data_IF_953340733735
#
_entry.id   IF_953340733735
#
_cell.length_a   1.000
_cell.length_b   1.000
_cell.length_c   1.000
_cell.angle_alpha   90.00
_cell.angle_beta   90.00
_cell.angle_gamma   90.00
#
_symmetry.space_group_name_H-M   'P 1'
#
loop_
_entity.id
_entity.type
_entity.pdbx_description
1 polymer ?
#
# COMPACT_ATOMS: atom_id res chain seq x y z
N UNK A 1 -30.62 -13.27 -19.01
CA UNK A 1 -29.57 -13.72 -18.21
C UNK A 1 -28.09 -14.08 -18.22
N UNK A 2 -28.04 -14.93 -19.56
CA UNK A 2 -26.88 -15.19 -19.67
C UNK A 2 -26.22 -14.53 -20.50
N UNK A 3 -26.73 -13.49 -21.05
CA UNK A 3 -26.42 -12.31 -22.11
C UNK A 3 -25.44 -11.34 -20.61
N UNK A 4 -26.48 -10.96 -19.82
CA UNK A 4 -26.15 -10.23 -18.75
C UNK A 4 -25.18 -10.14 -17.86
N UNK A 5 -24.80 -11.93 -17.77
CA UNK A 5 -23.71 -12.21 -16.68
C UNK A 5 -22.28 -12.16 -18.05
N UNK A 6 -22.72 -12.40 -19.28
CA UNK A 6 -21.84 -12.56 -20.04
C UNK A 6 -20.88 -10.61 -20.12
N UNK A 7 -21.65 -10.20 -20.44
CA UNK A 7 -21.60 -8.25 -20.59
C UNK A 7 -21.10 -7.89 -19.15
N UNK A 8 -21.35 -8.41 -17.53
CA UNK A 8 -20.75 -8.20 -16.44
C UNK A 8 -19.51 -8.90 -16.46
N UNK A 9 -19.34 -9.92 -16.89
CA UNK A 9 -18.08 -10.51 -16.84
C UNK A 9 -16.78 -9.81 -17.68
N UNK A 10 -17.41 -9.32 -19.22
CA UNK A 10 -16.59 -8.72 -19.91
C UNK A 10 -16.27 -7.07 -19.59
N UNK A 11 -17.13 -6.35 -18.65
CA UNK A 11 -16.90 -5.54 -17.88
C UNK A 11 -16.15 -5.64 -16.69
N UNK A 12 -15.65 -6.49 -15.98
CA UNK A 12 -14.91 -6.80 -14.72
C UNK A 12 -13.55 -6.64 -15.58
N UNK A 13 -13.73 -7.55 -16.86
CA UNK A 13 -12.35 -8.29 -17.65
C UNK A 13 -11.55 -6.52 -18.34
N UNK A 14 -12.34 -5.61 -18.51
CA UNK A 14 -11.40 -4.42 -18.98
C UNK A 14 -11.49 -3.24 -18.29
N UNK A 15 -11.53 -3.42 -16.65
CA UNK A 15 -10.99 -2.51 -15.90
C UNK A 15 -9.85 -1.61 -16.02
N UNK A 16 -9.94 -0.25 -16.06
CA UNK A 16 -8.54 0.24 -16.44
C UNK A 16 -8.14 0.37 -14.52
N UNK A 17 -6.69 -0.07 -13.99
CA UNK A 17 -6.43 -0.35 -12.93
C UNK A 17 -6.71 1.30 -11.58
N UNK A 18 -6.89 2.12 -12.44
CA UNK A 18 -6.68 3.59 -11.83
C UNK A 18 -8.33 3.76 -11.21
N UNK A 19 -9.00 3.28 -12.01
CA UNK A 19 -10.87 2.68 -12.03
C UNK A 19 -11.64 1.75 -10.77
N UNK A 20 -10.19 0.85 -10.56
CA UNK A 20 -10.82 -0.07 -9.16
C UNK A 20 -10.81 0.62 -8.17
N UNK A 21 -12.17 0.31 -7.03
CA UNK A 21 -12.52 0.69 -6.20
C UNK A 21 -11.31 0.76 -4.91
N UNK A 22 -10.78 -0.21 -4.94
CA UNK A 22 -9.64 -0.63 -3.99
C UNK A 22 -8.58 0.23 -4.50
N UNK A 23 -8.24 0.86 -5.15
CA UNK A 23 -7.37 1.89 -5.96
C UNK A 23 -7.70 3.15 -5.55
N UNK A 24 -8.69 3.41 -5.90
CA UNK A 24 -9.35 4.67 -5.45
C UNK A 24 -9.62 5.07 -3.90
N UNK A 25 -9.59 4.42 -3.11
CA UNK A 25 -9.68 4.04 -1.60
C UNK A 25 -8.06 4.18 -1.15
N UNK A 26 -7.16 3.67 -1.88
CA UNK A 26 -5.80 3.77 -1.59
C UNK A 26 -5.48 5.07 -1.89
N UNK A 27 -5.34 5.66 -2.93
CA UNK A 27 -5.14 7.11 -3.00
C UNK A 27 -6.02 8.07 -2.34
N UNK A 28 -7.35 7.70 -1.88
CA UNK A 28 -7.82 8.72 -1.62
C UNK A 28 -7.38 8.76 -0.06
N UNK A 29 -7.28 7.79 1.02
CA UNK A 29 -6.85 7.13 2.04
C UNK A 29 -5.15 8.40 2.20
N UNK A 30 -4.35 8.01 1.10
CA UNK A 30 -3.22 8.94 0.78
C UNK A 30 -3.64 10.42 0.52
N UNK A 31 -4.50 10.84 0.31
CA UNK A 31 -4.91 12.32 -0.06
C UNK A 31 -5.24 12.90 1.38
N UNK A 32 -6.24 12.17 1.91
CA UNK A 32 -6.80 12.49 3.15
C UNK A 32 -5.48 12.89 4.07
N UNK A 33 -4.75 11.35 3.96
CA UNK A 33 -3.32 12.12 5.02
C UNK A 33 -2.57 13.21 4.98
N UNK A 34 -2.88 13.53 3.41
CA UNK A 34 -1.82 14.81 2.80
C UNK A 34 -2.76 16.12 3.40
N UNK A 35 -3.78 15.95 3.24
CA UNK A 35 -4.95 17.30 3.65
C UNK A 35 -5.15 17.50 4.84
N UNK A 36 -4.82 16.81 6.01
CA UNK A 36 -4.94 16.61 7.45
C UNK A 36 -3.05 17.08 7.97
N UNK A 37 -2.37 17.14 6.95
CA UNK A 37 -0.95 17.92 7.67
C UNK A 37 0.40 16.28 8.27
N UNK A 38 -0.46 15.06 7.90
CA UNK A 38 -0.10 13.81 8.12
C UNK A 38 1.75 13.78 7.80
N UNK A 39 1.90 14.19 6.57
CA UNK A 39 2.63 13.72 5.79
C UNK A 39 4.03 15.25 5.85
N UNK A 40 4.74 15.78 6.35
CA UNK A 40 6.21 16.07 5.47
C UNK A 40 6.88 15.90 4.76
N UNK A 41 6.67 16.46 3.91
CA UNK A 41 7.89 16.28 2.76
C UNK A 41 7.07 14.66 2.09
N UNK A 42 8.67 13.65 1.61
CA UNK A 42 8.11 12.24 1.55
C UNK A 42 7.75 11.68 2.86
N UNK A 43 7.49 11.98 4.13
CA UNK A 43 7.49 11.47 5.68
C UNK A 43 6.60 10.44 5.33
N UNK A 44 6.17 9.36 5.78
CA UNK A 44 5.68 8.22 6.18
C UNK A 44 5.23 7.34 4.63
N UNK A 45 4.07 6.49 4.58
CA UNK A 45 4.37 5.31 4.01
C UNK A 45 2.77 4.64 3.76
N UNK A 46 2.48 4.25 3.12
CA UNK A 46 0.84 3.36 3.09
C UNK A 46 0.97 1.91 2.50
N UNK A 47 0.82 0.81 2.83
CA UNK A 47 0.46 -0.15 2.14
C UNK A 47 -0.85 -0.84 2.23
N UNK A 48 -1.64 -1.70 1.25
CA UNK A 48 -2.79 -2.56 1.58
C UNK A 48 -2.66 -3.80 0.68
N UNK A 49 -3.17 -4.61 1.47
CA UNK A 49 -2.83 -6.05 1.16
C UNK A 49 -4.02 -6.58 0.52
N UNK A 50 -3.69 -6.45 -1.08
CA UNK A 50 -5.11 -6.69 -1.92
C UNK A 50 -5.60 -8.04 -1.42
N UNK A 51 -7.19 -7.87 -1.65
CA UNK A 51 -7.77 -8.90 -2.23
C UNK A 51 -7.85 -10.06 -3.30
N UNK A 52 -7.51 -10.91 -3.06
CA UNK A 52 -7.78 -11.91 -4.38
C UNK A 52 -8.84 -12.05 -5.38
N UNK A 53 -10.06 -11.41 -5.50
CA UNK A 53 -10.99 -11.04 -6.22
C UNK A 53 -10.67 -9.23 -6.81
N UNK A 54 -9.84 -8.53 -6.17
CA UNK A 54 -9.31 -7.20 -6.37
C UNK A 54 -8.41 -7.26 -7.73
N UNK A 55 -7.52 -8.37 -6.87
CA UNK A 55 -6.54 -8.69 -8.02
C UNK A 55 -6.89 -9.10 -9.47
N UNK A 56 -7.95 -9.97 -9.45
CA UNK A 56 -8.37 -10.54 -10.68
C UNK A 56 -8.78 -9.77 -11.55
N UNK A 57 -9.45 -8.88 -10.77
CA UNK A 57 -10.27 -7.15 -11.66
C UNK A 57 -9.49 -6.21 -12.36
N UNK A 58 -8.08 -6.35 -11.90
CA UNK A 58 -6.86 -5.65 -12.93
C UNK A 58 -5.63 -6.25 -13.06
N UNK A 59 -5.71 -7.59 -12.95
CA UNK A 59 -4.79 -8.69 -13.79
C UNK A 59 -4.00 -8.27 -15.08
N UNK A 60 -5.32 -7.69 -16.11
CA UNK A 60 -4.70 -7.65 -17.26
C UNK A 60 -4.17 -6.29 -17.42
N UNK A 61 -4.12 -5.31 -16.42
CA UNK A 61 -3.28 -4.09 -16.42
C UNK A 61 -1.41 -4.97 -15.78
N UNK A 62 -1.46 -5.75 -15.96
CA UNK A 62 -0.01 -5.87 -15.03
C UNK A 62 1.22 -6.08 -16.26
N UNK A 63 2.04 -5.52 -15.65
CA UNK A 63 3.38 -5.48 -16.56
C UNK A 63 4.52 -5.83 -15.58
N UNK A 64 4.81 -7.02 -15.15
CA UNK A 64 5.93 -7.68 -14.42
C UNK A 64 7.00 -6.98 -14.69
N UNK A 65 7.59 -6.86 -13.60
CA UNK A 65 9.19 -6.10 -13.48
C UNK A 65 9.97 -7.59 -13.03
N UNK A 66 11.12 -7.14 -12.96
CA UNK A 66 12.18 -8.13 -12.60
C UNK A 66 11.57 -8.50 -10.70
N UNK A 67 12.26 -10.12 -10.33
CA UNK A 67 12.31 -10.41 -8.88
C UNK A 67 13.42 -9.09 -8.19
N UNK A 68 12.90 -8.77 -6.96
CA UNK A 68 13.98 -7.78 -6.44
C UNK A 68 13.62 -8.53 -4.60
N UNK A 69 14.64 -9.07 -4.28
CA UNK A 69 14.99 -9.29 -2.40
C UNK A 69 14.21 -8.18 -1.58
N UNK A 70 13.00 -9.29 -0.92
CA UNK A 70 13.04 -8.22 0.50
C UNK A 70 13.30 -7.88 1.90
N UNK A 71 14.48 -8.74 1.57
CA UNK A 71 15.36 -8.95 2.78
C UNK A 71 15.11 -9.56 3.94
N UNK A 72 13.64 -10.33 4.10
CA UNK A 72 13.29 -10.68 4.95
C UNK A 72 12.63 -12.13 4.39
N UNK A 73 11.91 -12.91 5.66
CA UNK A 73 10.88 -13.71 4.74
C UNK A 73 9.63 -13.50 5.53
N UNK A 74 8.35 -13.63 4.47
CA UNK A 74 7.46 -13.89 5.26
C UNK A 74 6.38 -14.12 4.62
N UNK A 75 6.00 -15.68 4.62
CA UNK A 75 5.69 -17.04 3.96
C UNK A 75 4.68 -17.04 4.32
N UNK A 76 3.77 -16.53 5.36
CA UNK A 76 1.83 -16.06 5.02
C UNK A 76 1.84 -15.37 4.25
N UNK A 77 2.64 -14.81 3.86
CA UNK A 77 1.88 -13.82 2.28
C UNK A 77 2.44 -13.92 1.32
N UNK A 78 2.72 -15.02 0.96
CA UNK A 78 3.51 -15.44 -0.17
C UNK A 78 2.58 -16.03 -1.38
N UNK A 79 3.51 -15.00 -2.38
CA UNK A 79 2.03 -14.96 -3.63
C UNK A 79 1.07 -14.08 -3.11
N UNK A 80 0.79 -13.26 -2.74
CA UNK A 80 0.21 -12.30 -2.50
C UNK A 80 0.16 -10.87 -3.15
N UNK A 81 -0.73 -9.76 -3.14
CA UNK A 81 -0.63 -8.48 -4.01
C UNK A 81 -0.43 -7.43 -3.09
N UNK A 82 0.01 -6.83 -3.20
CA UNK A 82 0.34 -5.29 -2.40
C UNK A 82 0.33 -3.94 -3.04
N UNK A 83 -0.83 -2.80 -2.80
CA UNK A 83 -0.58 -1.22 -3.18
C UNK A 83 0.48 -0.97 -1.87
N UNK A 84 1.79 -0.75 -2.69
CA UNK A 84 2.99 0.23 -1.72
C UNK A 84 2.81 1.61 -2.24
N UNK A 85 3.39 2.64 -1.22
CA UNK A 85 3.95 3.70 -1.99
C UNK A 85 5.39 3.71 -2.52
N UNK A 86 5.62 4.52 -3.11
CA UNK A 86 7.15 4.32 -3.58
C UNK A 86 8.07 5.35 -2.65
N UNK A 87 9.44 4.95 -2.73
CA UNK A 87 10.46 5.44 -1.96
C UNK A 87 10.80 6.84 -2.59
N UNK A 88 10.69 7.83 -1.63
CA UNK A 88 10.98 9.35 -2.05
C UNK A 88 9.60 9.95 -2.47
N UNK A 89 8.83 9.29 -2.33
CA UNK A 89 7.29 10.08 -3.34
C UNK A 89 6.35 10.62 -2.11
N UNK A 90 6.01 11.40 -2.72
CA UNK A 90 5.40 12.65 -1.84
C UNK A 90 3.39 12.42 -1.97
N UNK A 91 3.27 12.28 -0.85
CA UNK A 91 1.70 11.84 -0.63
C UNK A 91 0.73 13.04 -1.30
N UNK A 92 1.18 14.36 -1.43
CA UNK A 92 -0.05 14.78 -2.48
C UNK A 92 0.31 15.12 -3.90
N UNK A 93 1.39 14.39 -4.49
CA UNK A 93 1.17 13.58 -5.65
C UNK A 93 0.40 12.39 -5.79
N UNK A 94 -0.03 11.80 -5.10
CA UNK A 94 -1.05 10.56 -5.32
C UNK A 94 -2.23 11.00 -6.14
N UNK A 95 -2.47 11.95 -5.71
CA UNK A 95 -3.79 11.98 -6.62
C UNK A 95 -3.46 12.92 -8.23
N UNK A 96 -2.66 13.38 -8.29
CA UNK A 96 -2.06 14.30 -9.67
C UNK A 96 -1.49 13.33 -10.54
N UNK A 97 -0.47 12.32 -9.83
CA UNK A 97 0.35 11.21 -10.49
C UNK A 97 0.01 10.02 -10.02
N UNK A 98 -0.57 9.40 -10.18
CA UNK A 98 -0.76 7.99 -9.30
C UNK A 98 0.16 6.96 -9.80
N UNK A 99 0.26 6.98 -10.87
CA UNK A 99 1.54 5.78 -11.48
C UNK A 99 2.74 6.38 -11.20
N UNK A 100 3.29 7.01 -11.20
CA UNK A 100 4.60 7.45 -10.57
C UNK A 100 5.04 7.47 -8.96
N UNK A 101 3.29 7.46 -8.05
CA UNK A 101 3.29 7.92 -6.40
C UNK A 101 3.40 6.77 -5.94
N UNK A 102 2.83 5.49 -6.73
CA UNK A 102 2.60 4.35 -5.57
C UNK A 102 3.00 2.87 -6.78
N UNK A 103 3.05 1.85 -6.54
CA UNK A 103 2.95 0.82 -7.27
C UNK A 103 2.15 -0.65 -6.29
N UNK A 104 1.66 -1.69 -7.50
CA UNK A 104 1.23 -2.84 -6.90
C UNK A 104 2.77 -3.74 -7.15
N UNK A 105 2.66 -4.45 -5.82
CA UNK A 105 3.51 -5.60 -6.20
C UNK A 105 3.37 -7.17 -5.96
N UNK A 106 4.00 -7.90 -6.43
CA UNK A 106 3.33 -9.50 -5.57
C UNK A 106 4.53 -10.24 -5.43
N UNK A 107 4.47 -10.79 -4.33
CA UNK A 107 5.38 -11.38 -3.50
C UNK A 107 5.52 -12.58 -4.57
N UNK A 108 6.65 -13.54 -3.90
CA UNK A 108 7.25 -15.19 -4.58
C UNK A 108 6.10 -16.15 -3.80
N UNK A 109 6.94 -17.17 -4.13
CA UNK A 109 5.86 -18.33 -3.56
C UNK A 109 6.91 -18.53 -2.22
N UNK A 110 8.00 -18.13 -1.93
CA UNK A 110 8.36 -18.10 -0.60
C UNK A 110 8.03 -16.92 0.62
N UNK A 111 7.61 -15.91 -0.45
CA UNK A 111 7.61 -14.79 0.24
C UNK A 111 8.70 -14.13 0.77
N UNK A 112 10.20 -13.83 -0.04
CA UNK A 112 11.75 -13.63 -0.13
C UNK A 112 11.88 -12.62 -0.60
N UNK A 113 11.43 -12.78 -2.12
CA UNK A 113 11.44 -11.34 -3.32
C UNK A 113 10.19 -10.86 -3.03
N UNK A 114 9.84 -9.35 -4.00
CA UNK A 114 8.81 -8.95 -4.27
C UNK A 114 9.23 -8.90 -5.68
N UNK A 115 8.00 -8.37 -7.04
CA UNK A 115 8.15 -7.76 -7.96
C UNK A 115 7.34 -6.59 -7.96
N UNK A 116 7.55 -5.58 -8.67
CA UNK A 116 6.33 -5.11 -9.05
C UNK A 116 5.59 -5.44 -10.49
N UNK A 117 4.66 -5.02 -10.27
CA UNK A 117 3.22 -5.62 -11.55
C UNK A 117 2.92 -4.36 -12.24
N UNK A 118 2.83 -3.40 -11.21
CA UNK A 118 2.16 -2.03 -11.83
C UNK A 118 2.73 -0.79 -10.90
N UNK A 119 2.69 0.13 -11.71
CA UNK A 119 3.26 1.55 -11.42
C UNK A 119 4.69 1.76 -11.56
N UNK A 120 5.20 3.30 -10.76
CA UNK A 120 6.20 3.51 -10.69
C UNK A 120 7.25 3.81 -11.91
N UNK A 121 6.21 4.02 -12.86
CA UNK A 121 6.20 4.27 -14.30
C UNK A 121 7.94 4.77 -14.72
N UNK A 122 8.32 5.71 -13.93
CA UNK A 122 9.62 6.86 -14.13
C UNK A 122 10.56 5.94 -13.40
N UNK A 123 10.36 5.00 -13.02
CA UNK A 123 11.27 4.49 -12.09
C UNK A 123 11.33 4.30 -10.59
N UNK A 124 12.21 3.74 -9.91
CA UNK A 124 11.77 4.15 -8.29
C UNK A 124 11.29 2.50 -7.91
N UNK A 125 11.58 2.19 -6.30
CA UNK A 125 11.23 1.10 -5.81
C UNK A 125 10.14 1.32 -4.88
N UNK A 126 9.27 0.43 -4.15
CA UNK A 126 8.72 0.56 -3.03
C UNK A 126 9.24 1.00 -1.89
N UNK A 127 8.67 1.77 -0.76
CA UNK A 127 8.75 2.26 0.25
C UNK A 127 9.85 1.75 0.91
N UNK A 128 11.05 2.03 1.90
CA UNK A 128 12.54 1.61 2.05
C UNK A 128 11.99 0.75 3.40
N UNK A 129 10.48 1.03 4.15
CA UNK A 129 10.00 0.20 4.76
C UNK A 129 9.18 -0.58 4.82
N UNK A 130 9.24 -1.29 2.86
CA UNK A 130 8.61 -2.70 2.54
C UNK A 130 8.80 -3.72 3.49
N UNK A 131 9.97 -4.01 4.38
CA UNK A 131 10.25 -4.95 4.75
C UNK A 131 9.26 -4.79 6.47
N UNK A 132 9.13 -3.49 7.21
CA UNK A 132 8.21 -3.70 8.41
C UNK A 132 7.20 -3.85 7.88
N UNK A 133 6.35 -3.34 6.68
CA UNK A 133 5.22 -3.00 6.44
C UNK A 133 4.68 -4.99 6.18
N UNK A 134 5.62 -5.61 5.81
CA UNK A 134 5.18 -6.92 5.57
C UNK A 134 4.80 -7.78 6.59
N UNK A 135 6.05 -7.67 7.35
CA UNK A 135 5.80 -8.21 9.01
C UNK A 135 5.05 -7.85 9.57
N UNK A 136 4.64 -6.74 9.77
CA UNK A 136 3.09 -6.29 10.01
C UNK A 136 2.18 -7.33 9.68
N UNK A 137 2.06 -6.75 8.38
CA UNK A 137 0.65 -7.28 7.86
C UNK A 137 0.66 -9.13 7.69
N UNK A 138 1.69 -9.46 7.72
CA UNK A 138 1.79 -10.76 8.42
C UNK A 138 1.18 -11.26 9.82
N UNK A 139 1.76 -10.87 11.00
CA UNK A 139 1.16 -10.74 12.21
C UNK A 139 -0.41 -10.71 12.29
N UNK A 140 -0.48 -9.82 11.45
CA UNK A 140 -2.08 -9.21 11.31
C UNK A 140 -2.99 -9.91 10.87
N UNK A 141 -2.36 -10.12 10.10
CA UNK A 141 -3.43 -11.20 8.52
C UNK A 141 -3.74 -12.79 9.74
N UNK A 142 -2.86 -13.12 10.66
CA UNK A 142 -3.21 -14.23 11.45
C UNK A 142 -3.93 -14.04 12.53
N UNK A 143 -3.73 -12.65 13.27
CA UNK A 143 -4.68 -12.55 14.10
C UNK A 143 -6.34 -11.91 13.52
N UNK A 144 -6.21 -11.66 12.61
CA UNK A 144 -7.74 -11.21 11.34
C UNK A 144 -7.46 -11.07 10.25
N UNK A 145 -7.59 -11.64 9.08
CA UNK A 145 -7.34 -11.38 7.77
C UNK A 145 -8.16 -10.37 7.33
N UNK A 146 -9.08 -9.76 8.32
CA UNK A 146 -9.69 -8.26 7.63
C UNK A 146 -8.30 -6.85 7.72
N UNK A 147 -7.69 -7.51 8.56
CA UNK A 147 -6.45 -6.47 8.90
C UNK A 147 -5.43 -6.47 7.79
N UNK A 148 -5.75 -5.52 6.77
CA UNK A 148 -5.45 -5.28 5.15
C UNK A 148 -4.09 -4.06 5.13
N UNK A 149 -4.33 -2.73 6.15
CA UNK A 149 -3.73 -1.84 5.78
C UNK A 149 -2.33 -1.63 7.11
N UNK A 150 -1.45 -1.18 6.49
CA UNK A 150 -0.52 -0.47 7.54
C UNK A 150 -0.23 1.14 6.82
N UNK A 151 -0.42 1.78 8.00
CA UNK A 151 -0.06 3.21 7.55
C UNK A 151 0.71 3.72 8.69
N UNK A 152 2.05 4.46 7.97
CA UNK A 152 2.73 4.97 8.70
C UNK A 152 2.39 6.75 8.66
N UNK A 153 2.47 7.53 9.50
CA UNK A 153 2.54 8.99 8.84
C UNK A 153 3.53 9.65 10.63
N UNK A 154 3.68 10.76 10.13
CA UNK A 154 4.50 11.88 10.98
C UNK A 154 3.21 12.89 11.38
N UNK A 155 2.35 12.40 12.81
CA UNK A 155 1.32 13.54 13.10
C UNK A 155 2.14 14.59 13.93
N UNK A 156 2.01 15.75 13.76
CA UNK A 156 2.70 16.83 14.51
C UNK A 156 2.05 16.99 16.20
N UNK A 157 0.51 16.60 16.27
CA UNK A 157 0.07 16.36 17.55
C UNK A 157 0.38 15.49 18.23
N UNK A 158 0.53 14.25 18.08
CA UNK A 158 1.15 12.94 18.46
C UNK A 158 2.53 13.31 19.47
N UNK A 159 3.48 14.00 18.36
CA UNK A 159 4.38 14.18 19.07
C UNK A 159 4.63 15.41 19.97
N UNK A 160 3.84 16.36 19.75
CA UNK A 160 3.66 17.06 20.74
C UNK A 160 3.10 16.71 22.46
N UNK A 161 1.88 15.97 22.04
CA UNK A 161 1.22 15.67 23.34
C UNK A 161 2.41 14.46 24.16
N UNK A 162 3.00 13.28 23.61
CA UNK A 162 4.15 12.65 24.00
C UNK A 162 5.33 13.79 24.86
N UNK A 163 5.57 15.14 24.52
CA UNK A 163 6.46 15.62 25.06
C UNK A 163 6.32 16.11 26.07
N UNK A 164 4.73 16.95 26.03
CA UNK A 164 3.96 17.30 27.30
C UNK A 164 3.75 16.43 28.18
N UNK A 165 3.48 15.23 28.15
CA UNK A 165 3.66 14.26 29.04
C UNK A 165 4.93 13.96 29.67
N UNK A 166 5.90 14.36 29.29
CA UNK A 166 7.14 14.00 29.63
C UNK A 166 7.98 14.74 30.56
N UNK A 167 7.15 16.08 30.23
CA UNK A 167 7.46 17.39 31.23
C UNK A 167 6.74 17.09 32.19
N UNK A 168 5.24 16.93 32.27
CA UNK A 168 4.28 16.62 33.51
C UNK A 168 4.93 15.54 34.40
N UNK A 169 5.50 14.72 34.13
CA UNK A 169 6.01 13.27 34.86
C UNK A 169 7.54 13.80 35.78
N UNK A 170 7.54 14.71 35.04
CA UNK A 170 9.56 15.39 36.05
C UNK A 170 9.19 16.62 37.25
N UNK A 171 7.66 16.97 37.39
CA UNK A 171 7.05 17.89 38.09
C UNK A 171 6.54 17.50 39.45
N UNK A 172 6.26 15.74 39.47
CA UNK A 172 5.84 15.12 40.82
C UNK A 172 6.46 13.93 41.37
N UNK A 173 7.96 14.15 40.91
CA UNK A 173 9.06 13.54 41.65
C UNK A 173 9.83 14.63 42.27
#
# INVERSE_FOLDING_TARGET
MIEYLKIVEERKINMKFLDAEFVKGFIRMANDGWEQGWHERNGGNLSYRVKPEEVESVKENFAAKEWQPIGISVPKLAGEYFLVTGSGKYFRNVIIKPEDSFCMIELDEKGENYRIVWGLVNGGRPTSELPSHLMNLEVKKLQNPKYRVVYHAHTTNTVSYTHLRAHETRRHL
#
